data_IF_122421476535
#
_entry.id   IF_122421476535
#
_cell.length_a   1.000
_cell.length_b   1.000
_cell.length_c   1.000
_cell.angle_alpha   90.00
_cell.angle_beta   90.00
_cell.angle_gamma   90.00
#
_symmetry.space_group_name_H-M   'P 1'
#
loop_
_entity.id
_entity.type
_entity.pdbx_description
1 polymer ?
#
# COMPACT_ATOMS: atom_id res chain seq x y z
N UNK A 1 16.00 16.08 -21.35
CA UNK A 1 15.42 14.91 -20.61
C UNK A 1 15.37 14.91 -19.25
N UNK A 2 14.34 14.98 -18.22
CA UNK A 2 14.52 15.31 -17.07
C UNK A 2 14.66 13.64 -16.33
N UNK A 3 15.67 13.09 -15.95
CA UNK A 3 16.27 11.95 -15.43
C UNK A 3 14.12 11.56 -14.51
N UNK A 4 13.20 10.91 -14.30
CA UNK A 4 12.84 10.65 -13.84
C UNK A 4 13.33 9.00 -12.41
N UNK A 5 13.76 10.43 -11.50
CA UNK A 5 13.99 9.71 -9.89
C UNK A 5 13.39 8.57 -9.58
N UNK A 6 13.53 7.22 -9.40
CA UNK A 6 12.90 6.13 -8.85
C UNK A 6 11.77 6.39 -7.74
N UNK A 7 10.54 5.82 -8.08
CA UNK A 7 9.49 6.38 -7.39
C UNK A 7 9.70 5.72 -5.63
N UNK A 8 9.59 6.83 -4.60
CA UNK A 8 9.44 6.11 -3.40
C UNK A 8 7.96 6.19 -2.91
N UNK A 9 7.49 5.37 -2.50
CA UNK A 9 6.15 5.42 -2.02
C UNK A 9 5.53 6.44 -0.63
N UNK A 10 6.78 6.14 0.06
CA UNK A 10 6.51 7.72 1.27
C UNK A 10 6.58 8.86 0.60
N UNK A 11 7.86 9.17 0.13
CA UNK A 11 8.69 10.19 -0.27
C UNK A 11 7.15 11.06 -1.73
N UNK A 12 6.64 9.92 -2.32
CA UNK A 12 5.87 10.95 -3.33
C UNK A 12 4.58 10.36 -2.64
N UNK A 13 4.30 10.23 -2.19
CA UNK A 13 2.92 9.93 -1.45
C UNK A 13 1.95 11.31 -1.78
N UNK A 14 0.82 11.60 -2.55
CA UNK A 14 -0.27 12.44 -2.99
C UNK A 14 -0.01 13.32 -3.88
N UNK A 15 1.73 12.90 -4.88
CA UNK A 15 1.80 13.33 -6.56
C UNK A 15 1.36 12.58 -7.21
N UNK A 16 0.76 13.11 -8.28
CA UNK A 16 0.26 12.81 -9.66
C UNK A 16 1.10 11.78 -10.09
N UNK A 17 1.78 10.91 -10.86
CA UNK A 17 2.73 10.52 -11.40
C UNK A 17 1.80 10.23 -12.92
N UNK A 18 2.73 10.38 -13.92
CA UNK A 18 2.10 10.51 -15.28
C UNK A 18 2.25 8.88 -15.50
N UNK A 19 0.74 8.12 -14.68
CA UNK A 19 0.99 6.23 -14.85
C UNK A 19 0.48 5.95 -16.25
N UNK A 20 1.39 5.46 -17.41
CA UNK A 20 0.58 4.93 -17.79
C UNK A 20 0.15 3.27 -17.87
N UNK A 21 -1.63 3.43 -17.71
CA UNK A 21 -2.04 1.91 -17.94
C UNK A 21 -2.11 1.17 -18.57
N UNK A 22 -0.98 -0.10 -18.36
CA UNK A 22 -0.78 -1.71 -19.08
C UNK A 22 -1.70 -2.49 -19.00
N UNK A 23 -1.76 -3.13 -20.14
CA UNK A 23 -2.84 -4.41 -19.79
C UNK A 23 -3.05 -5.08 -18.77
N UNK A 24 -1.50 -5.15 -17.92
CA UNK A 24 -1.10 -6.29 -17.14
C UNK A 24 -1.33 -5.17 -15.67
N UNK A 25 -1.55 -3.86 -15.48
CA UNK A 25 -1.78 -2.91 -14.63
C UNK A 25 -3.30 -3.10 -14.51
N UNK A 26 -4.35 -3.32 -16.32
CA UNK A 26 -5.78 -3.29 -16.08
C UNK A 26 -6.19 -4.98 -15.21
N UNK A 27 -5.64 -5.95 -15.28
CA UNK A 27 -5.50 -7.06 -15.02
C UNK A 27 -5.36 -7.12 -13.32
N UNK A 28 -4.39 -6.31 -12.54
CA UNK A 28 -3.62 -6.57 -11.59
C UNK A 28 -4.99 -6.44 -10.53
N UNK A 29 -5.65 -4.67 -11.15
CA UNK A 29 -6.63 -4.17 -10.20
C UNK A 29 -8.15 -4.60 -10.27
N UNK A 30 -8.29 -5.32 -11.27
CA UNK A 30 -9.54 -6.48 -11.72
C UNK A 30 -9.21 -7.56 -10.85
N UNK A 31 -8.18 -8.10 -10.75
CA UNK A 31 -7.93 -9.77 -9.52
C UNK A 31 -8.61 -8.85 -7.91
N UNK A 32 -7.46 -7.42 -7.39
CA UNK A 32 -7.81 -7.00 -6.58
C UNK A 32 -9.04 -6.82 -6.07
N UNK A 33 -9.52 -6.35 -6.78
CA UNK A 33 -11.76 -5.65 -6.59
C UNK A 33 -12.02 -6.94 -6.26
N UNK A 34 -11.76 -7.83 -7.38
CA UNK A 34 -12.79 -9.50 -6.89
C UNK A 34 -12.37 -9.87 -5.57
N UNK A 35 -10.88 -9.50 -5.40
CA UNK A 35 -10.75 -10.82 -3.81
C UNK A 35 -11.12 -10.04 -2.70
N UNK A 36 -11.03 -8.32 -3.17
CA UNK A 36 -11.42 -7.99 -2.23
C UNK A 36 -12.78 -7.50 -2.25
N UNK A 37 -13.89 -7.89 -2.91
CA UNK A 37 -15.42 -8.25 -2.98
C UNK A 37 -15.60 -9.31 -1.98
N UNK A 38 -14.70 -10.83 -2.39
CA UNK A 38 -14.75 -11.91 -1.79
C UNK A 38 -14.14 -11.56 -0.39
N UNK A 39 -13.94 -10.61 0.48
CA UNK A 39 -13.38 -10.44 1.62
C UNK A 39 -12.24 -11.14 1.91
N UNK A 40 -11.16 -11.16 0.81
CA UNK A 40 -9.70 -11.18 0.60
C UNK A 40 -8.73 -9.84 0.58
N UNK A 41 -8.39 -9.11 2.14
CA UNK A 41 -8.19 -7.91 2.29
C UNK A 41 -6.86 -7.70 2.34
N UNK A 42 -5.76 -8.67 2.08
CA UNK A 42 -4.39 -8.93 1.66
C UNK A 42 -4.08 -9.26 0.41
N UNK A 43 -2.91 -8.70 -0.23
CA UNK A 43 -2.93 -8.57 -1.38
C UNK A 43 -1.38 -8.52 -1.08
N UNK A 44 -0.12 -9.54 -2.16
CA UNK A 44 1.07 -9.35 -2.29
C UNK A 44 1.19 -9.59 -4.10
N UNK A 45 2.40 -7.87 -4.57
CA UNK A 45 2.81 -7.33 -5.84
C UNK A 45 3.88 -8.42 -5.81
N UNK A 46 4.14 -9.43 -6.40
CA UNK A 46 5.46 -9.93 -7.12
C UNK A 46 6.03 -9.44 -8.08
N UNK A 47 6.86 -8.98 -8.78
CA UNK A 47 8.06 -8.69 -10.00
C UNK A 47 8.92 -8.62 -9.76
N UNK A 48 9.65 -8.58 -10.55
CA UNK A 48 11.36 -7.87 -11.05
C UNK A 48 11.42 -6.32 -10.62
N UNK A 49 12.52 -5.96 -9.82
CA UNK A 49 12.94 -4.57 -10.02
C UNK A 49 12.53 -4.11 -11.02
N UNK A 50 12.10 -2.57 -10.93
CA UNK A 50 11.52 -1.84 -12.31
C UNK A 50 10.34 -1.71 -13.03
N UNK A 51 9.63 -2.89 -12.50
CA UNK A 51 8.66 -3.57 -13.39
C UNK A 51 6.92 -2.34 -13.25
N UNK A 52 7.44 -1.37 -12.06
CA UNK A 52 6.59 -0.45 -12.05
C UNK A 52 5.69 -0.54 -10.70
N UNK A 53 5.96 -1.64 -10.03
CA UNK A 53 5.37 -1.57 -8.68
C UNK A 53 4.69 -0.76 -7.83
N UNK A 54 6.12 0.21 -7.92
CA UNK A 54 5.50 1.40 -6.11
C UNK A 54 4.95 2.32 -7.50
N UNK A 55 5.14 2.54 -8.89
CA UNK A 55 4.17 3.41 -9.49
C UNK A 55 2.67 3.02 -9.83
N UNK A 56 2.61 1.58 -10.19
CA UNK A 56 1.29 1.18 -9.62
C UNK A 56 0.62 1.22 -8.57
N UNK A 57 1.11 1.13 -7.42
CA UNK A 57 0.53 1.99 -6.21
C UNK A 57 0.37 3.08 -5.79
N UNK A 58 1.42 4.33 -6.07
CA UNK A 58 1.18 5.15 -6.34
C UNK A 58 -0.42 5.41 -7.20
N UNK A 59 -0.40 4.65 -8.22
CA UNK A 59 -1.35 5.80 -8.97
C UNK A 59 -3.16 4.94 -8.57
N UNK A 60 -2.74 3.99 -8.04
CA UNK A 60 -4.25 3.04 -7.30
C UNK A 60 -4.42 4.26 -6.08
N UNK A 61 -3.71 4.48 -5.17
CA UNK A 61 -3.83 5.39 -4.02
C UNK A 61 -4.26 6.60 -4.62
N UNK A 62 -3.61 7.52 -5.54
CA UNK A 62 -4.83 8.16 -6.30
C UNK A 62 -5.56 8.25 -6.85
N UNK A 63 -6.21 7.06 -7.36
CA UNK A 63 -7.40 6.76 -7.96
C UNK A 63 -8.56 6.36 -6.68
N UNK A 64 -8.32 5.82 -5.66
CA UNK A 64 -8.43 5.98 -4.32
C UNK A 64 -9.20 7.04 -3.20
N UNK A 65 -8.32 8.07 -3.23
CA UNK A 65 -7.89 9.44 -3.02
C UNK A 65 -9.07 10.41 -3.67
N UNK A 66 -9.32 10.17 -5.11
CA UNK A 66 -9.97 11.08 -5.88
C UNK A 66 -9.20 11.81 -6.64
N UNK A 67 -7.94 11.59 -6.56
CA UNK A 67 -6.98 12.53 -7.24
C UNK A 67 -6.78 12.99 -8.17
N UNK A 68 -7.09 11.85 -9.49
CA UNK A 68 -6.99 11.83 -10.50
C UNK A 68 -7.46 12.62 -11.53
N UNK A 69 -6.84 13.62 -11.97
CA UNK A 69 -6.56 14.11 -12.97
C UNK A 69 -6.63 13.13 -14.74
N UNK A 70 -7.95 13.69 -15.19
CA UNK A 70 -7.81 12.75 -16.64
C UNK A 70 -8.62 11.80 -16.75
N UNK A 71 -8.97 11.16 -17.87
CA UNK A 71 -9.31 10.02 -18.20
C UNK A 71 -8.69 9.03 -17.58
N UNK A 72 -8.48 8.15 -16.66
CA UNK A 72 -7.23 7.35 -16.53
C UNK A 72 -8.33 6.07 -15.92
N UNK A 73 -8.44 5.09 -17.07
CA UNK A 73 -9.06 3.74 -17.31
C UNK A 73 -9.26 2.96 -15.90
N UNK A 74 -7.68 3.51 -14.42
CA UNK A 74 -8.06 2.84 -13.52
C UNK A 74 -8.88 3.10 -12.73
N UNK A 75 -9.62 4.56 -12.91
CA UNK A 75 -10.76 5.41 -12.53
C UNK A 75 -11.85 4.83 -12.42
N UNK A 76 -12.76 3.86 -13.64
CA UNK A 76 -13.31 3.52 -13.84
C UNK A 76 -13.44 2.16 -13.26
N UNK A 77 -12.24 1.32 -13.00
CA UNK A 77 -12.98 -0.06 -11.89
C UNK A 77 -12.36 0.49 -10.83
N UNK A 78 -12.19 1.49 -10.14
CA UNK A 78 -11.74 1.65 -8.32
C UNK A 78 -13.32 2.08 -7.94
N UNK A 79 -14.45 2.81 -8.88
CA UNK A 79 -15.14 2.86 -8.74
C UNK A 79 -16.27 1.64 -7.92
N UNK A 80 -15.74 0.76 -8.05
CA UNK A 80 -16.33 -0.38 -7.12
C UNK A 80 -15.95 -0.40 -5.68
N UNK A 81 -14.73 0.35 -5.01
CA UNK A 81 -15.16 0.13 -3.88
C UNK A 81 -15.38 1.18 -3.18
N UNK A 82 -16.27 2.11 -3.69
CA UNK A 82 -17.60 3.11 -3.67
C UNK A 82 -18.48 2.91 -1.85
N UNK A 83 -17.97 1.72 -1.19
CA UNK A 83 -18.92 1.72 -0.30
C UNK A 83 -17.78 1.99 1.14
N UNK A 84 -16.67 2.88 0.85
CA UNK A 84 -16.56 3.80 1.85
C UNK A 84 -16.21 5.15 1.09
N UNK A 85 -16.23 6.09 2.53
CA UNK A 85 -16.36 7.85 1.70
C UNK A 85 -14.75 8.11 1.81
N UNK A 86 -13.82 7.53 2.08
CA UNK A 86 -12.68 7.98 1.82
C UNK A 86 -11.57 6.53 1.97
N UNK A 87 -10.45 6.75 1.75
CA UNK A 87 -9.02 5.80 2.17
C UNK A 87 -8.01 6.46 2.73
N UNK A 88 -7.71 6.08 3.69
CA UNK A 88 -6.73 6.54 4.64
C UNK A 88 -5.47 5.55 3.76
N UNK A 89 -3.80 6.02 4.06
CA UNK A 89 -2.98 5.15 3.34
C UNK A 89 -2.04 5.45 4.97
N UNK A 90 -1.39 4.08 4.83
CA UNK A 90 0.05 4.27 5.84
C UNK A 90 0.97 3.39 4.33
N UNK A 91 1.97 4.02 4.07
CA UNK A 91 2.99 3.47 3.22
C UNK A 91 3.95 3.89 3.84
N UNK A 92 5.19 2.56 3.93
CA UNK A 92 6.09 2.28 4.56
C UNK A 92 6.90 1.63 3.39
N UNK A 93 8.59 1.96 3.20
CA UNK A 93 9.51 1.56 2.44
C UNK A 93 9.89 0.35 3.30
N UNK A 94 10.18 -0.87 3.10
CA UNK A 94 10.78 -2.15 4.27
C UNK A 94 12.09 -1.67 4.40
N UNK A 95 12.62 -1.87 5.08
CA UNK A 95 13.90 -1.92 5.86
C UNK A 95 14.35 -3.13 6.41
N UNK A 96 15.19 -3.74 6.65
CA UNK A 96 15.88 -4.94 7.30
C UNK A 96 15.70 -4.96 8.92
N UNK A 97 14.70 -4.95 9.09
CA UNK A 97 14.36 -5.00 10.61
C UNK A 97 13.00 -5.51 10.59
N UNK A 98 12.97 -6.13 11.96
CA UNK A 98 11.24 -6.46 12.08
C UNK A 98 10.06 -6.06 11.75
N UNK A 99 8.98 -6.64 11.53
CA UNK A 99 7.49 -6.31 10.97
C UNK A 99 7.05 -5.22 11.92
N UNK A 100 7.75 -5.24 13.39
CA UNK A 100 7.12 -4.87 14.81
C UNK A 100 7.75 -3.56 14.90
N UNK A 101 8.91 -3.35 14.32
CA UNK A 101 10.19 -2.40 14.89
C UNK A 101 9.95 -1.31 13.71
N UNK A 102 9.06 -1.54 12.16
CA UNK A 102 8.73 -1.38 11.32
C UNK A 102 7.57 -0.27 11.21
N UNK A 103 6.48 -1.28 11.34
CA UNK A 103 5.33 -0.12 12.06
C UNK A 103 5.92 0.74 13.04
N UNK A 104 6.34 -0.15 14.16
CA UNK A 104 6.13 1.08 15.55
C UNK A 104 6.77 2.30 14.98
N UNK A 105 8.29 2.26 14.03
CA UNK A 105 8.73 3.62 13.79
C UNK A 105 7.50 4.64 12.94
N UNK A 106 6.78 3.83 11.97
CA UNK A 106 6.16 4.95 11.13
C UNK A 106 4.88 4.93 12.28
N UNK A 107 4.20 4.48 13.13
CA UNK A 107 3.28 5.01 13.80
C UNK A 107 3.61 5.64 15.03
N UNK A 108 4.94 5.90 15.47
CA UNK A 108 5.71 6.93 16.40
C UNK A 108 5.73 6.30 17.81
N UNK A 109 4.91 4.86 17.92
CA UNK A 109 5.20 3.88 18.88
C UNK A 109 6.17 2.87 19.30
N UNK A 110 6.26 2.10 20.38
CA UNK A 110 6.71 1.33 21.20
C UNK A 110 6.57 -0.08 20.07
N UNK A 111 7.58 -0.63 19.74
CA UNK A 111 7.40 -1.92 18.84
C UNK A 111 6.13 -2.66 19.86
N UNK A 112 6.95 -3.12 21.22
CA UNK A 112 5.86 -4.12 22.40
C UNK A 112 3.75 -3.66 22.12
N UNK A 113 3.99 -2.17 21.58
CA UNK A 113 2.40 -1.74 21.86
C UNK A 113 1.74 -1.33 20.54
N UNK A 114 2.81 -1.88 19.10
CA UNK A 114 2.15 -1.52 18.11
C UNK A 114 1.28 -1.75 17.57
N UNK A 115 0.66 -2.95 17.66
CA UNK A 115 -0.69 -3.78 17.73
C UNK A 115 -2.09 -2.72 18.19
N UNK A 116 -1.90 -2.68 19.46
CA UNK A 116 -2.82 -1.34 20.44
C UNK A 116 -2.81 -0.49 19.47
N UNK A 117 -1.66 0.30 18.81
CA UNK A 117 -1.79 1.97 18.54
C UNK A 117 -2.60 1.87 17.15
N UNK A 118 -2.73 0.62 16.20
CA UNK A 118 -2.72 0.60 14.46
C UNK A 118 -4.48 -0.18 15.61
N UNK A 119 -4.78 -0.81 16.21
CA UNK A 119 -6.16 -0.94 16.82
C UNK A 119 -7.02 0.35 17.04
N UNK A 120 -6.54 1.07 17.84
CA UNK A 120 -7.02 1.90 17.99
C UNK A 120 -6.98 3.14 16.91
N UNK A 121 -6.09 3.43 15.98
CA UNK A 121 -6.21 4.11 14.71
C UNK A 121 -6.71 3.50 13.83
N UNK A 122 -6.88 2.19 13.40
CA UNK A 122 -8.10 1.72 12.40
C UNK A 122 -9.52 1.77 13.25
N UNK A 123 -10.10 1.51 14.87
CA UNK A 123 -11.44 2.06 15.00
C UNK A 123 -11.72 3.26 14.98
N UNK A 124 -10.76 4.19 15.14
CA UNK A 124 -11.43 5.89 14.77
C UNK A 124 -11.37 5.73 13.33
N UNK A 125 -11.16 5.31 12.24
CA UNK A 125 -11.26 5.12 11.17
C UNK A 125 -12.74 4.84 10.64
N UNK A 126 -12.84 3.62 10.92
CA UNK A 126 -14.01 2.98 11.18
C UNK A 126 -15.17 3.62 11.50
N UNK A 127 -15.27 4.52 12.65
CA UNK A 127 -16.32 5.65 13.05
C UNK A 127 -16.47 6.47 11.95
N UNK A 128 -15.04 7.01 11.29
CA UNK A 128 -15.40 7.74 10.47
C UNK A 128 -15.96 7.48 8.79
N UNK A 129 -15.76 6.29 8.65
CA UNK A 129 -16.31 5.58 7.57
C UNK A 129 -15.13 5.46 6.17
N UNK A 130 -14.19 5.24 7.40
CA UNK A 130 -12.85 5.40 6.15
C UNK A 130 -11.93 3.85 6.60
N UNK A 131 -11.82 3.63 4.95
CA UNK A 131 -10.84 2.52 5.03
C UNK A 131 -9.49 2.30 5.38
N UNK A 132 -8.94 1.66 6.34
CA UNK A 132 -7.15 1.87 6.20
C UNK A 132 -6.82 1.09 5.30
N UNK A 133 -5.58 1.28 4.47
CA UNK A 133 -4.86 0.35 3.55
C UNK A 133 -3.17 0.70 3.97
N UNK A 134 -2.54 -0.51 4.53
CA UNK A 134 -0.84 -0.42 4.86
C UNK A 134 -0.60 -0.77 3.59
N UNK A 135 0.36 -0.27 2.61
CA UNK A 135 0.95 -0.50 1.72
C UNK A 135 2.48 -0.55 2.47
N UNK A 136 3.55 -1.76 2.07
CA UNK A 136 4.64 -1.98 2.54
C UNK A 136 5.54 -2.36 1.29
N UNK A 137 6.41 -1.73 0.75
CA UNK A 137 7.16 -1.70 -0.59
C UNK A 137 8.35 -1.90 0.11
N UNK A 138 9.10 -2.94 -0.75
CA UNK A 138 10.33 -3.47 -0.68
C UNK A 138 10.05 -4.63 0.73
N UNK A 139 9.08 -5.31 0.54
CA UNK A 139 8.76 -5.94 2.16
C UNK A 139 9.85 -7.47 2.20
N UNK A 140 10.46 -7.76 1.20
CA UNK A 140 11.25 -8.54 0.97
C UNK A 140 12.46 -8.54 2.20
N UNK A 141 12.74 -7.22 2.05
CA UNK A 141 14.13 -6.86 3.15
C UNK A 141 12.93 -7.30 4.68
N UNK A 142 11.96 -7.10 5.11
CA UNK A 142 11.71 -7.87 5.99
C UNK A 142 11.67 -8.89 6.42
N UNK A 143 10.96 -10.15 5.55
CA UNK A 143 11.25 -11.50 5.16
C UNK A 143 12.87 -11.61 5.28
N UNK A 144 13.24 -11.09 5.00
CA UNK A 144 14.81 -11.97 4.98
C UNK A 144 15.73 -11.58 6.35
N UNK A 145 15.03 -10.44 7.25
CA UNK A 145 15.69 -10.13 8.65
C UNK A 145 15.02 -11.03 9.25
N UNK A 146 13.34 -11.29 9.18
CA UNK A 146 12.93 -12.37 9.83
C UNK A 146 14.03 -13.97 8.96
N UNK A 147 14.52 -14.24 8.85
CA UNK A 147 14.94 -15.45 8.28
C UNK A 147 15.33 -15.98 8.86
N UNK A 148 16.58 -14.30 8.96
CA UNK A 148 18.47 -14.91 9.99
C UNK A 148 17.79 -14.84 11.30
N UNK A 149 16.88 -13.98 11.53
CA UNK A 149 17.42 -13.56 13.16
C UNK A 149 16.52 -14.22 14.15
N UNK A 150 14.88 -14.76 13.50
CA UNK A 150 14.03 -15.57 14.20
C UNK A 150 13.05 -16.56 13.32
N UNK A 151 13.41 -17.12 12.55
CA UNK A 151 12.07 -17.55 11.77
C UNK A 151 10.88 -17.97 12.38
N UNK A 152 10.48 -18.38 13.70
CA UNK A 152 9.36 -18.81 14.25
C UNK A 152 8.66 -17.62 15.75
N UNK A 153 9.35 -16.17 15.72
CA UNK A 153 8.78 -15.52 16.54
C UNK A 153 8.71 -14.15 15.60
N UNK A 154 8.95 -13.96 14.46
CA UNK A 154 8.50 -12.94 13.79
C UNK A 154 7.31 -12.68 11.94
N UNK A 155 7.05 -14.00 12.51
CA UNK A 155 5.75 -14.07 11.19
C UNK A 155 4.79 -13.98 11.87
#
# INVERSE_FOLDING_TARGET
MSFTTSINIERDFGKTPHYIVTANARQTIGKIINHFASGIHSFCLIGSYGTGKSSFILALENCLCGKTVGKNVLLSQCGQFNSFEQFSFINIVGDYTSLANLLASHLNAESKNVISVLDNHYNRLQLANQFLVIVIDEFGKVLEHAAKNNPEKEI
#
